data_IF_568362259052
#
_entry.id   IF_568362259052
#
_cell.length_a   1.000
_cell.length_b   1.000
_cell.length_c   1.000
_cell.angle_alpha   90.00
_cell.angle_beta   90.00
_cell.angle_gamma   90.00
#
_symmetry.space_group_name_H-M   'P 1'
#
loop_
_entity.id
_entity.type
_entity.pdbx_description
1 polymer ?
#
# COMPACT_ATOMS: atom_id res chain seq x y z
N UNK A 1 -25.94 -55.80 -13.97
CA UNK A 1 -24.62 -55.16 -14.26
C UNK A 1 -25.04 -53.78 -14.40
N UNK A 2 -25.63 -53.70 -15.37
CA UNK A 2 -25.90 -52.28 -16.13
C UNK A 2 -26.30 -51.55 -15.28
N UNK A 3 -27.00 -51.16 -14.35
CA UNK A 3 -28.31 -50.23 -13.19
C UNK A 3 -26.13 -49.68 -12.43
N UNK A 4 -25.81 -50.44 -11.97
CA UNK A 4 -24.61 -50.09 -11.14
C UNK A 4 -23.94 -49.05 -11.99
N UNK A 5 -23.73 -49.26 -13.25
CA UNK A 5 -22.58 -48.44 -14.05
C UNK A 5 -23.21 -47.14 -14.29
N UNK A 6 -24.62 -47.43 -14.55
CA UNK A 6 -24.89 -45.85 -14.54
C UNK A 6 -25.59 -45.35 -13.08
N UNK A 7 -25.09 -45.65 -11.99
CA UNK A 7 -25.22 -45.02 -11.02
C UNK A 7 -23.85 -44.07 -10.53
N UNK A 8 -22.65 -44.57 -11.17
CA UNK A 8 -21.06 -44.41 -10.86
C UNK A 8 -21.17 -43.42 -11.85
N UNK A 9 -21.65 -43.43 -13.14
CA UNK A 9 -21.42 -42.35 -14.57
C UNK A 9 -21.99 -41.20 -13.81
N UNK A 10 -22.95 -41.02 -13.25
CA UNK A 10 -23.95 -39.73 -13.04
C UNK A 10 -23.12 -39.33 -11.81
N UNK A 11 -22.40 -40.07 -10.80
CA UNK A 11 -21.69 -39.07 -9.96
C UNK A 11 -20.99 -38.66 -10.59
N UNK A 12 -20.00 -39.43 -11.20
CA UNK A 12 -18.35 -38.74 -12.24
C UNK A 12 -18.98 -37.90 -12.53
N UNK A 13 -20.11 -37.62 -13.59
CA UNK A 13 -20.31 -36.19 -14.44
C UNK A 13 -20.69 -35.58 -13.33
N UNK A 14 -21.10 -36.01 -12.05
CA UNK A 14 -21.92 -34.63 -10.94
C UNK A 14 -20.56 -34.01 -10.68
N UNK A 15 -20.16 -34.49 -10.12
CA UNK A 15 -17.99 -34.47 -9.73
C UNK A 15 -17.40 -33.70 -10.78
N UNK A 16 -17.35 -34.23 -11.77
CA UNK A 16 -16.61 -33.00 -13.02
C UNK A 16 -17.56 -31.83 -13.35
N UNK A 17 -18.76 -31.78 -13.47
CA UNK A 17 -19.77 -30.28 -13.58
C UNK A 17 -19.18 -29.28 -12.28
N UNK A 18 -19.11 -30.18 -10.60
CA UNK A 18 -19.06 -29.39 -9.40
C UNK A 18 -17.64 -29.09 -9.60
N UNK A 19 -16.67 -29.17 -9.69
CA UNK A 19 -15.03 -29.03 -10.45
C UNK A 19 -14.76 -27.83 -11.29
N UNK A 20 -15.74 -27.89 -12.91
CA UNK A 20 -15.73 -26.85 -13.64
C UNK A 20 -16.41 -25.99 -13.40
N UNK A 21 -17.96 -25.48 -12.16
CA UNK A 21 -19.18 -24.75 -11.55
C UNK A 21 -17.97 -23.81 -10.44
N UNK A 22 -17.04 -24.50 -9.95
CA UNK A 22 -16.14 -23.30 -9.35
C UNK A 22 -15.39 -22.26 -10.08
N UNK A 23 -16.15 -20.70 -9.96
CA UNK A 23 -15.54 -19.94 -10.89
C UNK A 23 -14.03 -20.08 -10.89
N UNK A 24 -13.02 -20.21 -11.71
CA UNK A 24 -11.84 -20.19 -11.92
C UNK A 24 -11.51 -18.94 -12.14
N UNK A 25 -12.17 -17.81 -12.04
CA UNK A 25 -11.90 -16.45 -10.96
C UNK A 25 -11.77 -16.55 -9.86
N UNK A 26 -10.60 -16.69 -9.01
CA UNK A 26 -10.64 -16.47 -7.40
C UNK A 26 -11.63 -15.34 -7.25
N UNK A 27 -12.61 -15.50 -6.07
CA UNK A 27 -13.47 -14.48 -6.07
C UNK A 27 -12.33 -13.61 -5.48
N UNK A 28 -12.51 -12.65 -6.32
CA UNK A 28 -11.68 -11.72 -5.34
C UNK A 28 -12.48 -10.96 -5.07
N UNK A 29 -12.53 -11.29 -3.24
CA UNK A 29 -12.64 -10.65 -2.27
C UNK A 29 -12.00 -9.62 -2.55
N UNK A 30 -12.00 -8.66 -3.26
CA UNK A 30 -11.26 -7.16 -2.59
C UNK A 30 -11.60 -6.83 -1.08
N UNK A 31 -10.95 -5.91 -0.71
CA UNK A 31 -10.71 -5.65 0.59
C UNK A 31 -11.39 -3.91 0.40
N UNK A 32 -11.81 -3.50 1.55
CA UNK A 32 -12.26 -1.57 1.26
C UNK A 32 -11.03 -1.32 0.59
N UNK A 33 -9.87 -1.50 0.35
CA UNK A 33 -8.21 -1.04 -0.16
C UNK A 33 -8.09 -1.82 -1.09
N UNK A 34 -8.68 -3.10 -1.63
CA UNK A 34 -8.83 -3.83 -2.79
C UNK A 34 -7.62 -5.10 -2.74
N UNK A 35 -7.08 -4.85 -1.69
CA UNK A 35 -6.07 -5.75 -1.70
C UNK A 35 -6.77 -7.52 -1.99
N UNK A 36 -5.55 -8.18 -2.34
CA UNK A 36 -5.93 -9.34 -2.98
C UNK A 36 -5.81 -10.04 -1.79
N UNK A 37 -6.96 -11.04 -0.71
CA UNK A 37 -7.22 -11.95 -0.11
C UNK A 37 -6.56 -13.32 -0.09
N UNK A 38 -5.34 -13.45 0.22
CA UNK A 38 -4.72 -14.83 0.26
C UNK A 38 -5.28 -15.85 1.04
N UNK A 39 -5.36 -17.06 1.20
CA UNK A 39 -6.02 -18.02 2.03
C UNK A 39 -5.30 -18.20 2.97
N UNK A 40 -5.27 -18.92 3.63
CA UNK A 40 -4.53 -18.97 5.39
C UNK A 40 -3.49 -19.97 4.97
N UNK A 41 -3.75 -21.07 4.00
CA UNK A 41 -2.96 -22.17 3.01
C UNK A 41 -1.47 -21.46 2.64
N UNK A 42 -1.69 -20.32 2.12
CA UNK A 42 -1.09 -19.21 1.08
C UNK A 42 -0.21 -18.39 1.80
N UNK A 43 -0.67 -18.00 3.27
CA UNK A 43 -0.25 -16.89 3.96
C UNK A 43 0.57 -18.26 5.03
N UNK A 44 0.53 -19.08 5.51
CA UNK A 44 1.59 -19.94 6.01
C UNK A 44 2.69 -20.40 5.16
N UNK A 45 2.67 -21.12 4.07
CA UNK A 45 3.37 -21.16 2.76
C UNK A 45 4.07 -20.19 2.88
N UNK A 46 3.89 -19.19 2.47
CA UNK A 46 4.70 -18.29 1.92
C UNK A 46 5.59 -17.56 3.45
N UNK A 47 5.23 -17.20 4.94
CA UNK A 47 5.95 -17.70 5.90
C UNK A 47 6.93 -18.23 5.73
N UNK A 48 6.60 -19.59 5.77
CA UNK A 48 7.44 -20.99 6.14
C UNK A 48 8.77 -20.48 5.02
N UNK A 49 8.05 -19.77 4.07
CA UNK A 49 9.40 -19.88 3.09
C UNK A 49 10.30 -18.67 2.83
N UNK A 50 9.76 -17.72 3.61
CA UNK A 50 10.49 -16.45 3.77
C UNK A 50 11.49 -16.65 5.60
N UNK A 51 10.77 -17.43 6.43
CA UNK A 51 11.40 -17.73 6.91
C UNK A 51 12.94 -18.52 7.09
N UNK A 52 12.66 -19.58 5.94
CA UNK A 52 13.73 -20.74 5.43
C UNK A 52 14.88 -19.55 4.81
N UNK A 53 14.30 -18.21 3.65
CA UNK A 53 15.49 -17.82 3.40
C UNK A 53 16.02 -16.30 4.03
N UNK A 54 15.54 -15.95 5.11
CA UNK A 54 15.73 -14.95 6.25
C UNK A 54 16.56 -15.63 6.94
N UNK A 55 16.49 -16.69 7.67
CA UNK A 55 17.11 -17.17 9.09
C UNK A 55 18.31 -17.95 8.86
N UNK A 56 17.92 -18.65 7.47
CA UNK A 56 18.84 -19.84 6.82
C UNK A 56 19.68 -19.67 5.60
N UNK A 57 19.54 -18.75 4.57
CA UNK A 57 19.78 -17.70 3.51
C UNK A 57 20.32 -16.90 3.62
N UNK A 58 20.34 -15.89 4.60
CA UNK A 58 20.38 -14.73 4.52
C UNK A 58 21.39 -13.69 2.96
N UNK A 59 22.79 -14.94 3.22
CA UNK A 59 23.34 -14.58 1.44
C UNK A 59 22.60 -14.27 0.55
N UNK A 60 21.59 -15.00 0.17
CA UNK A 60 20.97 -14.60 -0.45
C UNK A 60 19.83 -13.27 -1.01
N UNK A 61 19.90 -12.53 -0.31
CA UNK A 61 18.99 -11.46 -0.28
C UNK A 61 19.52 -10.93 -0.46
N UNK A 62 19.21 -9.64 -1.12
CA UNK A 62 19.87 -8.27 -1.15
C UNK A 62 18.90 -7.66 -0.31
N UNK A 63 19.70 -6.65 0.65
CA UNK A 63 19.40 -5.88 1.91
C UNK A 63 19.69 -4.50 1.63
N UNK A 64 18.28 -3.63 1.77
CA UNK A 64 18.23 -2.47 1.89
C UNK A 64 17.60 -1.37 2.89
N UNK A 65 18.57 -0.47 3.48
CA UNK A 65 18.07 0.27 4.47
C UNK A 65 17.41 1.50 4.40
N UNK A 66 16.31 1.79 5.41
CA UNK A 66 15.83 2.71 4.99
C UNK A 66 15.17 3.75 6.11
N UNK A 67 15.31 4.49 6.44
CA UNK A 67 14.60 5.51 7.37
C UNK A 67 13.50 5.72 7.11
N UNK A 68 12.19 6.11 7.80
CA UNK A 68 11.18 7.12 7.89
C UNK A 68 11.06 7.69 8.83
N UNK A 69 10.76 9.27 8.17
CA UNK A 69 10.62 9.96 9.45
C UNK A 69 8.99 10.33 9.24
N UNK A 70 8.84 11.13 10.60
CA UNK A 70 7.36 11.58 10.55
C UNK A 70 6.75 11.23 11.89
N UNK A 71 5.24 11.63 12.23
CA UNK A 71 4.57 11.37 13.37
C UNK A 71 3.41 10.09 12.81
N UNK A 72 3.85 8.99 11.71
CA UNK A 72 3.76 7.88 11.08
C UNK A 72 2.96 7.13 12.48
N UNK A 73 4.55 6.91 13.39
CA UNK A 73 4.76 5.83 14.64
C UNK A 73 4.75 6.57 15.61
N UNK A 74 4.34 5.95 16.80
CA UNK A 74 4.71 7.02 18.00
C UNK A 74 6.11 6.32 18.52
N UNK A 75 6.82 6.77 18.80
CA UNK A 75 8.38 7.26 19.53
C UNK A 75 9.12 7.35 17.96
N UNK A 76 8.68 8.47 16.97
CA UNK A 76 9.53 9.00 16.23
C UNK A 76 9.97 8.17 14.64
N UNK A 77 11.54 8.35 14.22
CA UNK A 77 11.71 7.68 13.40
C UNK A 77 11.94 6.39 13.24
N UNK A 78 11.49 5.66 12.28
CA UNK A 78 11.78 4.12 12.42
C UNK A 78 12.81 3.70 11.07
N UNK A 79 14.04 3.08 11.56
CA UNK A 79 14.99 2.69 10.31
C UNK A 79 14.47 0.99 10.17
N UNK A 80 14.21 0.97 8.95
CA UNK A 80 13.80 -0.46 8.24
C UNK A 80 14.94 -1.35 7.80
N UNK A 81 15.06 -2.29 7.45
CA UNK A 81 15.58 -3.30 7.14
C UNK A 81 14.68 -3.73 6.07
N UNK A 82 15.03 -3.99 4.98
CA UNK A 82 14.34 -4.88 3.33
C UNK A 82 14.71 -5.83 3.46
N UNK A 83 14.56 -6.97 3.11
CA UNK A 83 15.26 -8.46 2.63
C UNK A 83 14.20 -9.08 1.20
N UNK A 84 15.04 -8.46 -0.03
CA UNK A 84 14.65 -8.65 -1.09
C UNK A 84 15.30 -10.12 -1.88
N UNK A 85 14.36 -10.76 -2.39
CA UNK A 85 14.72 -12.22 -3.50
C UNK A 85 14.58 -11.27 -4.66
N UNK A 86 15.90 -11.08 -5.79
CA UNK A 86 15.62 -9.94 -6.95
C UNK A 86 14.48 -8.88 -6.72
N UNK A 87 13.41 -9.18 -7.58
CA UNK A 87 11.96 -7.60 -6.99
C UNK A 87 11.34 -8.39 -6.61
N UNK A 88 11.41 -9.54 -5.84
CA UNK A 88 10.50 -9.51 -4.83
C UNK A 88 10.78 -9.37 -3.31
N UNK A 89 9.89 -8.37 -2.80
CA UNK A 89 10.17 -8.12 -0.94
C UNK A 89 9.81 -9.07 -0.17
N UNK A 90 10.37 -10.01 0.39
CA UNK A 90 10.30 -11.03 1.30
C UNK A 90 9.67 -10.73 2.81
N UNK A 91 10.34 -9.58 3.22
CA UNK A 91 10.53 -9.55 5.14
C UNK A 91 11.24 -8.40 5.15
N UNK A 92 10.46 -7.21 6.05
CA UNK A 92 11.09 -5.99 6.58
C UNK A 92 10.98 -6.05 8.08
N UNK A 93 12.29 -5.90 8.80
CA UNK A 93 12.98 -5.81 9.65
C UNK A 93 13.36 -4.20 10.45
N UNK A 94 12.00 -3.70 11.23
CA UNK A 94 12.35 -2.15 11.76
C UNK A 94 12.04 -2.10 13.31
N UNK A 95 12.72 -0.83 13.54
CA UNK A 95 13.52 -0.85 15.19
C UNK A 95 13.74 0.11 15.51
N UNK A 96 12.87 0.67 16.60
CA UNK A 96 13.33 2.46 17.78
C UNK A 96 13.71 1.90 18.64
N UNK A 97 13.67 2.62 20.08
CA UNK A 97 13.72 2.59 20.99
C UNK A 97 12.78 1.72 21.95
N UNK A 98 11.59 1.81 21.32
CA UNK A 98 10.63 1.54 21.92
C UNK A 98 9.39 0.34 21.11
N UNK A 99 9.62 0.01 19.84
CA UNK A 99 9.13 -0.77 19.21
C UNK A 99 9.96 -1.51 18.15
N UNK A 100 9.49 -2.67 18.08
CA UNK A 100 10.12 -3.38 17.24
C UNK A 100 9.01 -4.12 16.04
N UNK A 101 9.15 -3.69 14.74
CA UNK A 101 8.16 -4.17 13.40
C UNK A 101 8.72 -5.36 12.84
N UNK A 102 8.23 -6.41 12.81
CA UNK A 102 8.46 -7.95 11.52
C UNK A 102 7.11 -7.62 10.61
N UNK A 103 7.84 -7.54 9.43
CA UNK A 103 6.66 -7.36 8.15
C UNK A 103 7.09 -8.41 7.04
N UNK A 104 5.79 -9.51 6.83
CA UNK A 104 5.81 -10.82 5.66
C UNK A 104 4.99 -9.98 5.03
N UNK A 105 5.41 -10.06 3.43
CA UNK A 105 5.12 -9.65 1.94
C UNK A 105 5.22 -10.79 1.29
N UNK A 106 3.79 -10.80 0.42
CA UNK A 106 3.84 -11.37 -0.90
C UNK A 106 3.17 -10.70 -2.02
N UNK A 107 3.65 -10.75 -3.01
CA UNK A 107 3.36 -9.98 -4.18
C UNK A 107 3.34 -8.63 -4.06
N UNK A 108 4.16 -8.31 -3.51
CA UNK A 108 4.19 -6.68 -2.80
C UNK A 108 3.00 -6.05 -1.78
N UNK A 109 2.38 -6.84 -1.27
CA UNK A 109 1.11 -6.36 -0.29
C UNK A 109 2.00 -7.51 0.44
N UNK A 110 1.35 -6.26 2.25
CA UNK A 110 2.03 -6.61 3.30
C UNK A 110 0.88 -7.95 4.01
N UNK A 111 1.23 -8.81 4.62
CA UNK A 111 0.53 -10.62 4.89
C UNK A 111 0.33 -10.79 5.58
N UNK A 112 1.70 -10.21 6.83
CA UNK A 112 1.26 -10.06 8.16
C UNK A 112 2.66 -9.33 9.04
N UNK A 113 1.64 -8.74 9.90
CA UNK A 113 2.90 -8.03 10.42
C UNK A 113 2.99 -8.57 11.98
N UNK A 114 3.99 -8.46 12.50
CA UNK A 114 4.04 -8.44 13.93
C UNK A 114 4.88 -7.39 14.92
N UNK A 115 4.62 -6.73 15.98
CA UNK A 115 4.18 -5.75 16.60
C UNK A 115 4.84 -6.01 17.79
N UNK A 116 5.68 -5.52 18.53
CA UNK A 116 6.57 -5.23 19.39
C UNK A 116 6.68 -3.75 20.55
N UNK A 117 5.62 -3.59 21.29
CA UNK A 117 5.74 -2.23 21.70
C UNK A 117 6.47 -2.58 23.54
N UNK A 118 7.18 -1.57 23.64
CA UNK A 118 8.29 -1.86 24.81
C UNK A 118 7.00 -1.93 26.50
N UNK A 119 7.15 -2.81 27.47
CA UNK A 119 6.18 -3.08 28.09
C UNK A 119 4.92 -3.31 27.71
N UNK A 120 4.36 -3.86 26.67
CA UNK A 120 2.98 -4.82 25.91
C UNK A 120 3.21 -5.99 25.69
N UNK A 121 2.35 -7.04 25.31
CA UNK A 121 2.29 -7.79 25.02
C UNK A 121 2.55 -7.87 23.58
N UNK A 122 3.17 -8.96 22.37
CA UNK A 122 3.60 -9.19 21.34
C UNK A 122 1.81 -9.22 20.61
N UNK A 123 1.52 -8.31 19.80
CA UNK A 123 0.47 -8.34 18.49
C UNK A 123 0.71 -8.89 17.67
N UNK A 124 0.18 -9.46 16.79
CA UNK A 124 0.26 -10.03 15.41
C UNK A 124 -0.94 -9.54 14.67
N UNK A 125 -0.97 -9.29 13.62
CA UNK A 125 -1.60 -8.71 12.43
C UNK A 125 -1.39 -9.73 11.75
N UNK A 126 -2.87 -10.60 11.04
CA UNK A 126 -2.00 -11.52 9.66
C UNK A 126 -3.30 -11.06 9.09
N UNK A 127 -3.32 -10.45 7.63
CA UNK A 127 -4.08 -10.28 6.75
C UNK A 127 -5.52 -9.67 7.52
N UNK A 128 -5.79 -9.09 7.94
CA UNK A 128 -6.94 -8.44 8.51
C UNK A 128 -8.21 -8.50 7.80
N UNK A 129 -8.74 -9.71 7.47
CA UNK A 129 -10.08 -9.87 7.11
C UNK A 129 -11.31 -10.18 7.79
N UNK A 130 -11.83 -9.12 8.17
CA UNK A 130 -13.22 -9.02 9.29
C UNK A 130 -13.49 -8.36 7.59
N UNK A 131 -14.73 -8.40 7.31
CA UNK A 131 -15.18 -7.56 6.73
C UNK A 131 -15.76 -5.99 7.27
N UNK A 132 -15.17 -4.93 6.79
CA UNK A 132 -14.74 -3.80 7.61
C UNK A 132 -16.29 -3.23 8.14
N UNK A 133 -17.11 -3.71 8.69
CA UNK A 133 -18.77 -3.14 9.04
C UNK A 133 -18.35 -1.44 8.79
N UNK A 134 -19.71 -0.92 8.11
CA UNK A 134 -19.45 0.53 7.88
C UNK A 134 -19.75 1.58 9.31
N UNK A 135 -19.85 0.78 10.57
CA UNK A 135 -20.44 1.21 11.33
C UNK A 135 -19.04 1.07 12.60
N UNK A 136 -18.51 0.64 12.79
CA UNK A 136 -17.08 0.23 13.57
C UNK A 136 -15.71 1.32 13.30
N UNK A 137 -16.19 2.59 13.93
CA UNK A 137 -15.36 3.74 13.89
C UNK A 137 -13.55 2.99 14.48
N UNK A 138 -13.24 2.28 13.83
CA UNK A 138 -11.87 2.49 13.77
C UNK A 138 -11.08 3.57 13.36
N UNK A 139 -11.70 4.66 14.60
CA UNK A 139 -10.41 5.33 15.02
C UNK A 139 -8.80 4.49 15.21
N UNK A 140 -8.26 5.27 14.06
CA UNK A 140 -6.47 5.09 14.49
C UNK A 140 -6.65 3.78 15.40
N UNK A 141 -6.50 2.73 14.31
CA UNK A 141 -6.42 1.41 15.02
C UNK A 141 -4.97 0.41 13.86
N UNK A 142 -4.99 -0.46 14.36
CA UNK A 142 -3.56 -1.13 13.83
C UNK A 142 -3.75 -1.85 12.38
N UNK A 143 -5.02 -1.47 11.52
CA UNK A 143 -4.84 -1.42 10.20
C UNK A 143 -4.66 0.11 9.37
N UNK A 144 -4.57 0.74 9.95
CA UNK A 144 -3.25 2.01 9.68
C UNK A 144 -2.58 2.16 9.81
N UNK A 145 -1.93 1.34 11.15
CA UNK A 145 -0.29 1.51 10.90
C UNK A 145 -0.28 0.14 10.07
N UNK A 146 -1.15 -0.72 9.58
CA UNK A 146 -0.71 -2.26 8.71
C UNK A 146 -0.30 -1.48 7.00
N UNK A 147 -1.67 -0.46 6.53
CA UNK A 147 -1.60 0.26 5.15
C UNK A 147 -0.55 0.82 4.96
N UNK A 148 -0.18 1.79 6.28
CA UNK A 148 0.78 2.67 6.19
C UNK A 148 2.18 1.95 5.83
N UNK A 149 2.88 1.25 6.81
CA UNK A 149 3.93 0.30 6.53
C UNK A 149 4.17 -0.47 4.85
N UNK A 150 3.15 -0.75 4.80
CA UNK A 150 2.41 -1.27 3.01
C UNK A 150 2.95 -0.02 1.99
N UNK A 151 2.54 1.12 2.48
CA UNK A 151 2.74 2.01 1.41
C UNK A 151 3.62 2.69 1.53
N UNK A 152 4.68 2.89 2.73
CA UNK A 152 5.77 3.33 2.76
C UNK A 152 7.11 2.49 2.50
N UNK A 153 6.72 0.80 1.98
CA UNK A 153 7.19 -0.12 1.08
C UNK A 153 7.05 0.27 -0.30
N UNK A 154 5.94 0.29 -0.83
CA UNK A 154 5.63 1.10 -1.88
C UNK A 154 6.47 1.70 -2.93
N UNK A 155 6.01 2.91 -1.95
CA UNK A 155 7.05 4.27 -2.07
C UNK A 155 8.64 3.45 -2.56
N UNK A 156 9.40 3.64 -1.90
CA UNK A 156 10.44 3.20 -1.91
C UNK A 156 11.34 1.81 -2.79
N UNK A 157 10.19 0.69 -2.94
CA UNK A 157 10.33 -0.13 -3.77
C UNK A 157 9.88 0.45 -5.68
N UNK A 158 9.35 1.41 -5.73
CA UNK A 158 8.71 1.98 -6.84
C UNK A 158 9.77 3.13 -7.31
N UNK A 159 10.35 3.62 -6.46
CA UNK A 159 11.14 4.56 -6.64
C UNK A 159 12.99 3.90 -7.76
N UNK A 160 12.35 2.61 -7.53
CA UNK A 160 13.81 1.82 -8.04
C UNK A 160 13.40 1.27 -9.53
N UNK A 161 11.91 1.25 -9.78
CA UNK A 161 11.32 0.48 -10.72
C UNK A 161 11.48 1.54 -12.16
N UNK A 162 11.91 0.97 -12.98
CA UNK A 162 11.47 2.27 -14.47
C UNK A 162 9.89 2.28 -14.36
N UNK A 163 10.32 4.34 -14.09
CA UNK A 163 8.79 4.65 -13.53
C UNK A 163 7.75 5.16 -15.29
N UNK A 164 6.78 4.59 -15.32
CA UNK A 164 6.21 5.08 -16.96
C UNK A 164 5.76 6.90 -17.06
N UNK A 165 5.78 7.27 -18.02
CA UNK A 165 5.54 8.50 -18.48
C UNK A 165 3.79 8.41 -18.34
N UNK A 166 3.55 9.30 -17.00
CA UNK A 166 1.88 9.37 -16.79
C UNK A 166 1.60 11.05 -17.38
N UNK A 167 0.67 11.14 -17.81
CA UNK A 167 0.47 12.55 -18.52
C UNK A 167 -1.21 12.25 -18.84
N UNK A 168 -1.84 11.44 -17.67
CA UNK A 168 -3.03 11.27 -18.07
C UNK A 168 -4.11 11.98 -16.47
N UNK A 169 -5.00 12.73 -16.69
CA UNK A 169 -5.73 13.59 -16.01
C UNK A 169 -6.40 12.29 -15.02
N UNK A 170 -6.23 11.87 -13.57
CA UNK A 170 -6.38 10.98 -12.17
C UNK A 170 -7.05 12.04 -11.75
N UNK A 171 -7.97 11.45 -11.26
CA UNK A 171 -8.99 12.05 -10.03
C UNK A 171 -8.22 12.92 -9.11
N UNK A 172 -7.52 11.03 -8.57
CA UNK A 172 -6.81 11.67 -6.88
C UNK A 172 -5.37 10.72 -6.93
N UNK A 173 -4.57 11.16 -6.56
CA UNK A 173 -2.92 10.34 -6.96
C UNK A 173 -2.44 10.24 -5.42
N UNK A 174 -1.17 9.78 -5.44
CA UNK A 174 -0.81 9.65 -4.36
C UNK A 174 1.12 10.50 -4.46
N UNK A 175 1.33 12.04 -4.39
CA UNK A 175 2.55 12.40 -4.96
C UNK A 175 3.84 11.34 -3.72
N UNK A 176 4.34 11.32 -4.70
CA UNK A 176 5.86 10.43 -3.53
C UNK A 176 6.98 11.22 -3.85
N UNK A 177 7.20 11.40 -4.52
CA UNK A 177 8.57 12.61 -5.22
C UNK A 177 8.04 14.38 -5.53
N UNK A 178 8.74 14.94 -5.95
CA UNK A 178 8.86 16.03 -6.64
C UNK A 178 10.00 16.66 -6.53
N UNK A 179 10.33 17.56 -7.82
CA UNK A 179 11.16 18.35 -8.44
C UNK A 179 10.89 19.75 -9.40
N UNK A 180 11.52 20.53 -9.27
CA UNK A 180 11.15 21.84 -10.27
C UNK A 180 10.54 21.47 -11.47
N UNK A 181 10.97 20.30 -12.07
CA UNK A 181 10.22 20.42 -13.34
C UNK A 181 9.42 18.94 -13.59
N UNK A 182 9.60 18.08 -12.62
CA UNK A 182 8.62 16.64 -12.49
C UNK A 182 8.15 16.71 -11.13
N UNK A 183 6.86 15.77 -10.91
CA UNK A 183 6.72 15.03 -10.01
C UNK A 183 6.36 12.89 -10.27
N UNK A 184 7.11 12.27 -8.74
CA UNK A 184 6.54 11.58 -9.19
C UNK A 184 4.82 10.81 -8.27
N UNK A 185 4.30 10.25 -8.49
CA UNK A 185 2.81 9.38 -8.45
C UNK A 185 2.41 8.14 -8.38
N UNK A 186 1.55 7.57 -7.80
CA UNK A 186 0.93 6.47 -7.47
C UNK A 186 -0.41 6.85 -7.68
N UNK A 187 -1.43 5.61 -8.74
CA UNK A 187 -2.25 5.67 -9.02
C UNK A 187 -3.19 5.24 -7.13
N UNK A 188 -3.90 5.25 -6.42
CA UNK A 188 -4.69 4.87 -5.29
C UNK A 188 -6.01 5.02 -5.15
N UNK A 189 -6.60 3.89 -3.74
CA UNK A 189 -7.97 3.97 -3.55
C UNK A 189 -8.21 4.34 -1.81
N UNK A 190 -8.95 5.29 -1.94
CA UNK A 190 -9.32 6.07 -1.06
C UNK A 190 -10.42 5.21 -0.24
N UNK A 191 -10.63 4.95 1.01
CA UNK A 191 -12.04 4.57 1.87
C UNK A 191 -11.35 5.19 3.02
N UNK A 192 -12.35 6.16 3.40
CA UNK A 192 -12.46 7.01 4.62
C UNK A 192 -10.86 7.56 4.80
N UNK A 193 -10.36 7.21 6.29
CA UNK A 193 -8.76 7.27 6.63
C UNK A 193 -7.42 6.46 6.05
N UNK A 194 -7.97 5.33 4.99
CA UNK A 194 -7.48 4.31 5.08
C UNK A 194 -6.93 4.43 2.84
N UNK A 195 -5.73 4.87 2.73
CA UNK A 195 -5.13 4.90 1.48
C UNK A 195 -3.87 3.44 1.68
N UNK A 196 -4.53 3.05 0.29
CA UNK A 196 -3.92 2.02 -0.63
C UNK A 196 -3.01 2.55 -2.13
N UNK A 197 -1.58 2.93 -2.65
CA UNK A 197 -1.14 3.33 -3.49
C UNK A 197 -0.63 1.72 -4.56
N UNK A 198 -1.14 2.24 -5.51
CA UNK A 198 -0.36 1.06 -6.41
C UNK A 198 0.97 0.93 -6.74
N UNK A 199 2.02 -0.50 -6.54
CA UNK A 199 3.04 0.14 -6.53
C UNK A 199 3.68 0.05 -7.55
N UNK A 200 2.68 0.80 -9.09
CA UNK A 200 3.28 1.09 -10.28
C UNK A 200 3.48 2.67 -9.98
N UNK A 201 4.31 3.38 -10.03
CA UNK A 201 4.69 4.85 -9.68
C UNK A 201 5.01 5.58 -11.51
N UNK A 202 4.29 6.65 -11.40
CA UNK A 202 4.25 7.22 -12.65
C UNK A 202 5.21 8.26 -12.83
N UNK A 203 5.73 8.96 -13.63
CA UNK A 203 6.76 10.42 -14.03
C UNK A 203 5.84 11.24 -14.31
N UNK A 204 5.66 12.61 -13.82
CA UNK A 204 4.38 13.68 -14.80
C UNK A 204 5.56 14.99 -14.94
N UNK A 205 5.79 15.44 -16.14
CA UNK A 205 6.52 17.11 -16.34
C UNK A 205 5.32 17.81 -15.45
N UNK A 206 6.19 18.62 -15.38
CA UNK A 206 5.61 20.22 -14.70
C UNK A 206 5.24 21.29 -15.80
N UNK A 207 4.33 22.01 -15.86
CA UNK A 207 4.50 23.02 -16.46
C UNK A 207 5.17 24.22 -15.76
N UNK A 208 6.07 25.41 -16.74
CA UNK A 208 7.05 26.31 -16.07
C UNK A 208 6.14 27.41 -15.35
N UNK A 209 4.78 27.11 -15.24
CA UNK A 209 3.44 28.47 -14.14
C UNK A 209 2.69 27.17 -13.87
N UNK A 210 3.09 25.86 -13.01
CA UNK A 210 2.29 25.19 -12.32
C UNK A 210 1.74 26.09 -11.14
N UNK A 211 0.39 25.63 -11.20
CA UNK A 211 -0.55 25.92 -9.69
C UNK A 211 -0.54 25.16 -8.63
N UNK A 212 0.15 25.39 -7.54
CA UNK A 212 0.24 24.46 -6.48
C UNK A 212 -1.22 25.17 -5.11
N UNK A 213 -2.20 24.74 -4.64
CA UNK A 213 -3.01 24.94 -3.78
C UNK A 213 -3.33 23.80 -2.93
N UNK A 214 -3.55 24.00 -1.75
CA UNK A 214 -4.19 23.12 -0.67
C UNK A 214 -5.65 23.42 -0.60
N UNK A 215 -6.84 21.75 -0.68
CA UNK A 215 -7.48 22.02 -0.14
C UNK A 215 -8.06 21.63 0.97
N UNK A 216 -9.09 22.31 1.87
CA UNK A 216 -9.37 22.04 3.07
C UNK A 216 -10.74 21.81 3.19
N UNK A 217 -11.60 20.85 3.68
CA UNK A 217 -13.12 20.61 3.61
C UNK A 217 -13.78 21.72 4.66
N UNK A 218 -12.87 22.01 5.73
CA UNK A 218 -13.09 23.24 6.12
C UNK A 218 -13.23 24.41 5.35
N UNK A 219 -14.21 25.27 5.81
CA UNK A 219 -13.52 27.05 5.45
C UNK A 219 -12.49 27.55 6.14
N UNK A 220 -11.26 28.15 5.22
CA UNK A 220 -10.42 29.26 6.06
C UNK A 220 -11.22 30.25 7.00
N UNK A 221 -10.60 31.06 7.23
CA UNK A 221 -11.30 32.18 8.31
C UNK A 221 -11.44 33.18 7.04
N UNK A 222 -10.61 33.34 5.88
CA UNK A 222 -11.32 34.20 4.96
C UNK A 222 -13.01 33.43 3.78
N UNK A 223 -13.14 32.33 4.73
CA UNK A 223 -14.41 31.72 4.05
C UNK A 223 -13.92 31.24 2.87
N UNK A 224 -12.82 30.81 2.54
CA UNK A 224 -11.89 29.98 1.27
C UNK A 224 -11.78 28.69 1.51
N UNK A 225 -12.22 27.52 0.66
CA UNK A 225 -11.67 26.43 1.06
C UNK A 225 -10.20 25.90 0.32
N UNK A 226 -9.82 26.59 -0.36
CA UNK A 226 -7.79 26.75 -1.07
C UNK A 226 -7.38 27.44 -0.61
N UNK A 227 -6.26 27.29 -0.58
CA UNK A 227 -5.02 28.01 0.27
C UNK A 227 -3.87 27.58 -0.99
N UNK A 228 -3.12 29.01 -1.33
CA UNK A 228 -2.42 29.12 -2.42
C UNK A 228 -1.35 28.74 -1.83
N UNK A 229 -0.44 27.69 -2.38
CA UNK A 229 0.90 26.97 -1.93
C UNK A 229 2.28 27.17 -3.42
N UNK A 230 3.43 27.20 -2.77
CA UNK A 230 4.17 26.59 -4.26
C UNK A 230 4.58 25.42 -3.81
N UNK A 231 5.79 25.07 -4.68
CA UNK A 231 6.39 23.82 -4.95
C UNK A 231 7.29 23.45 -3.91
N UNK A 232 7.57 24.45 -3.35
CA UNK A 232 8.83 23.76 -2.23
C UNK A 232 7.85 23.54 -0.97
N UNK A 233 6.74 24.06 -0.60
CA UNK A 233 5.49 23.64 0.22
C UNK A 233 5.34 22.32 -0.44
N UNK A 234 4.87 21.39 -1.25
CA UNK A 234 4.96 20.27 -1.48
C UNK A 234 6.26 19.38 -1.03
N UNK A 235 6.79 20.00 -2.13
CA UNK A 235 8.49 19.03 -1.21
C UNK A 235 8.41 18.88 0.26
N UNK A 236 8.37 19.79 0.60
CA UNK A 236 8.25 19.84 2.32
C UNK A 236 7.17 18.63 2.44
N UNK A 237 5.33 18.83 2.55
CA UNK A 237 5.34 18.08 3.16
C UNK A 237 4.75 16.39 2.43
N UNK A 238 6.24 16.28 1.22
CA UNK A 238 6.34 14.99 0.91
C UNK A 238 7.49 14.50 1.90
N UNK A 239 8.25 15.69 2.47
CA UNK A 239 9.44 14.87 3.60
C UNK A 239 8.80 14.66 4.85
N UNK A 240 8.17 15.56 5.06
CA UNK A 240 7.44 15.52 6.41
C UNK A 240 6.36 14.41 6.44
N UNK A 241 5.14 14.10 5.74
CA UNK A 241 4.40 13.12 5.51
C UNK A 241 4.62 11.75 4.82
N UNK A 242 5.78 11.76 4.51
CA UNK A 242 6.36 10.64 3.03
C UNK A 242 5.43 10.54 2.10
N UNK A 243 4.46 11.21 1.73
CA UNK A 243 3.70 11.46 0.53
C UNK A 243 2.55 12.13 0.93
N UNK A 244 2.23 12.84 -0.24
CA UNK A 244 0.79 13.68 -0.38
C UNK A 244 -0.44 12.96 -1.66
N UNK A 245 -1.23 13.45 -0.35
CA UNK A 245 -2.56 13.10 -1.69
C UNK A 245 -2.92 14.26 -2.28
N UNK A 246 -3.19 14.44 -3.59
CA UNK A 246 -3.50 14.90 -4.50
C UNK A 246 -4.02 15.00 -5.09
N UNK A 247 -4.93 15.55 -5.94
CA UNK A 247 -5.96 15.84 -7.47
C UNK A 247 -4.29 16.31 -8.70
N UNK A 248 -4.42 16.21 -9.54
CA UNK A 248 -3.64 16.80 -10.54
C UNK A 248 -4.44 17.26 -11.78
N UNK A 249 -4.20 17.96 -12.51
CA UNK A 249 -4.31 18.49 -14.12
C UNK A 249 -3.45 18.65 -14.64
N UNK A 250 -3.58 17.91 -16.15
CA UNK A 250 -3.11 17.78 -16.81
C UNK A 250 -3.26 19.01 -18.43
N UNK A 251 -2.47 19.30 -19.04
CA UNK A 251 -2.95 20.30 -20.27
C UNK A 251 -1.53 20.36 -21.35
N UNK A 252 -1.71 19.18 -22.23
CA UNK A 252 -0.46 19.43 -23.50
C UNK A 252 0.37 18.91 -23.35
N UNK A 253 0.16 17.30 -22.13
CA UNK A 253 1.47 16.71 -21.61
C UNK A 253 1.76 17.10 -20.65
N UNK A 254 1.28 18.35 -19.65
CA UNK A 254 2.38 18.54 -18.67
C UNK A 254 1.45 18.67 -17.83
N UNK A 255 1.11 18.88 -16.28
CA UNK A 255 0.82 19.19 -15.29
C UNK A 255 0.85 20.73 -14.91
N UNK A 256 -0.11 21.13 -15.39
CA UNK A 256 -0.95 22.87 -14.59
C UNK A 256 -1.09 23.07 -13.71
N UNK A 257 -1.79 22.03 -12.67
CA UNK A 257 -2.31 22.27 -11.62
C UNK A 257 -2.14 20.81 -10.23
N UNK A 258 -1.68 21.50 -9.50
CA UNK A 258 -1.62 20.11 -8.15
C UNK A 258 -2.97 21.08 -7.23
N UNK A 259 -3.49 19.82 -6.41
CA UNK A 259 -4.54 20.10 -5.52
C UNK A 259 -4.17 19.38 -4.61
N UNK A 260 -3.58 19.65 -3.83
CA UNK A 260 -3.67 19.14 -2.35
C UNK A 260 -4.48 18.81 -1.66
N UNK A 261 -4.93 17.69 -0.91
CA UNK A 261 -5.94 17.28 0.01
C UNK A 261 -5.16 17.46 1.38
N UNK A 262 -5.59 18.56 2.09
CA UNK A 262 -5.22 18.81 3.99
C UNK A 262 -6.45 18.12 4.13
N UNK A 263 -6.39 16.94 4.93
CA UNK A 263 -7.18 16.68 6.35
C UNK A 263 -8.47 16.54 5.96
N UNK A 264 -8.80 15.43 6.54
CA UNK A 264 -10.96 15.00 6.85
C UNK A 264 -11.03 15.98 8.19
#
# INVERSE_FOLDING_TARGET
MLKKIFKIGIVVLFLITFFNVIPSKAVYAETVANHQIFSEKIIKKRIAEIKKFYYKQPDKLTTRKISFGGNILPGGSIKFTYYLKGKDLLFAYGKNDDMEFRLYFHKNQLIQMIYDEKGKKREIYTQLYKELLEDENYLVGDAQIYMELENLFKKEYSAHLKKTDGTKTIKQVIITDASNKSITYHTCKVYGEYISFDTKAYIAKLSDKVIVKSHYIKPLEDGSTYKTKNLDDLMYAIDYLNYVEADIKEKNGKIVEIIIQEGY
#
